data_IF_220838914188
#
_entry.id   IF_220838914188
#
_cell.length_a   1.000
_cell.length_b   1.000
_cell.length_c   1.000
_cell.angle_alpha   90.00
_cell.angle_beta   90.00
_cell.angle_gamma   90.00
#
_symmetry.space_group_name_H-M   'P 1'
#
loop_
_entity.id
_entity.type
_entity.pdbx_description
1 polymer ?
#
# COMPACT_ATOMS: atom_id res chain seq x y z
N UNK A 1 -14.76 -29.65 -31.93
CA UNK A 1 -13.67 -29.63 -31.30
C UNK A 1 -12.60 -29.22 -31.84
N UNK A 2 -11.49 -28.43 -31.21
CA UNK A 2 -10.80 -27.82 -31.69
C UNK A 2 -10.70 -26.15 -31.62
N UNK A 3 -10.83 -25.49 -30.66
CA UNK A 3 -10.20 -23.79 -30.69
C UNK A 3 -9.17 -24.16 -29.28
N UNK A 4 -8.69 -24.32 -28.62
CA UNK A 4 -7.47 -23.85 -27.99
C UNK A 4 -6.49 -23.61 -28.21
N UNK A 5 -5.42 -22.63 -29.54
CA UNK A 5 -4.32 -22.38 -29.03
C UNK A 5 -4.28 -21.22 -29.56
N UNK A 6 -4.01 -20.31 -28.69
CA UNK A 6 -3.30 -18.76 -28.58
C UNK A 6 -3.48 -17.98 -27.19
N UNK A 7 -3.38 -18.98 -26.04
CA UNK A 7 -2.69 -18.09 -24.66
C UNK A 7 -1.98 -17.73 -24.24
N UNK A 8 -0.07 -18.09 -24.71
CA UNK A 8 0.95 -18.59 -23.79
C UNK A 8 2.37 -17.89 -24.54
N UNK A 9 1.34 -17.00 -24.54
CA UNK A 9 3.02 -15.49 -24.93
C UNK A 9 2.87 -14.19 -24.43
N UNK A 10 2.75 -14.16 -22.84
CA UNK A 10 3.08 -13.30 -22.20
C UNK A 10 3.86 -13.35 -21.10
N UNK A 11 4.98 -14.23 -20.51
CA UNK A 11 5.32 -14.72 -19.62
C UNK A 11 6.74 -14.15 -19.68
N UNK A 12 7.02 -13.86 -20.84
CA UNK A 12 8.87 -13.94 -21.04
C UNK A 12 9.50 -12.55 -21.10
N UNK A 13 8.69 -11.28 -20.66
CA UNK A 13 9.00 -10.06 -21.21
C UNK A 13 9.41 -9.43 -19.77
N UNK A 14 9.53 -9.91 -18.58
CA UNK A 14 10.27 -9.59 -17.41
C UNK A 14 11.54 -9.50 -16.20
N UNK A 15 12.48 -10.37 -17.66
CA UNK A 15 13.41 -10.81 -17.10
C UNK A 15 14.82 -10.63 -17.13
N UNK A 16 14.72 -9.72 -18.51
CA UNK A 16 15.76 -9.55 -19.29
C UNK A 16 16.34 -7.62 -18.85
N UNK A 17 15.35 -6.65 -17.82
CA UNK A 17 15.13 -4.74 -17.70
C UNK A 17 15.76 -5.15 -16.27
N UNK A 18 16.00 -5.80 -15.48
CA UNK A 18 16.09 -5.64 -14.15
C UNK A 18 17.66 -6.48 -13.41
N UNK A 19 18.77 -6.38 -14.18
CA UNK A 19 19.87 -6.64 -13.71
C UNK A 19 20.59 -6.69 -12.53
N UNK A 20 19.63 -6.14 -11.49
CA UNK A 20 19.92 -6.32 -9.81
C UNK A 20 19.60 -7.16 -9.18
N UNK A 21 20.29 -8.02 -8.52
CA UNK A 21 19.68 -8.20 -7.17
C UNK A 21 18.80 -7.82 -6.48
N UNK A 22 17.25 -8.11 -6.59
CA UNK A 22 16.37 -7.46 -5.82
C UNK A 22 16.47 -7.85 -4.55
N UNK A 23 16.26 -6.90 -3.62
CA UNK A 23 17.09 -7.16 -1.77
C UNK A 23 15.24 -8.22 -1.75
N UNK A 24 15.43 -8.17 -0.47
CA UNK A 24 14.52 -9.75 0.14
C UNK A 24 13.16 -8.49 0.54
N UNK A 25 13.45 -7.49 0.92
CA UNK A 25 12.96 -6.66 1.04
C UNK A 25 12.01 -5.52 -0.04
N UNK A 26 12.33 -5.68 -1.50
CA UNK A 26 11.96 -4.83 -2.49
C UNK A 26 10.66 -5.74 -3.10
N UNK A 27 10.97 -7.45 -2.50
CA UNK A 27 9.87 -8.48 -2.82
C UNK A 27 8.42 -8.10 -2.05
N UNK A 28 8.88 -7.59 -0.66
CA UNK A 28 7.59 -6.69 0.01
C UNK A 28 7.33 -5.49 0.00
N UNK A 29 7.90 -4.89 -0.53
CA UNK A 29 7.34 -3.62 -1.05
C UNK A 29 6.88 -3.38 -2.43
N UNK A 30 6.82 -4.33 -3.36
CA UNK A 30 6.22 -4.71 -4.62
C UNK A 30 4.80 -5.77 -4.02
N UNK A 31 4.97 -6.60 -3.14
CA UNK A 31 3.50 -7.02 -2.73
C UNK A 31 2.66 -6.18 -2.16
N UNK A 32 3.31 -5.26 -1.20
CA UNK A 32 2.59 -4.18 -0.24
C UNK A 32 1.76 -3.46 -1.87
N UNK A 33 2.54 -3.01 -3.07
CA UNK A 33 1.60 -2.28 -3.61
C UNK A 33 1.16 -3.21 -4.75
N UNK A 34 0.81 -4.22 -4.90
CA UNK A 34 0.12 -5.25 -5.16
C UNK A 34 -1.38 -5.21 -4.21
N UNK A 35 -0.79 -5.79 -3.18
CA UNK A 35 -2.08 -5.63 -2.51
C UNK A 35 -3.05 -4.20 -2.24
N UNK A 36 -2.34 -3.47 -1.97
CA UNK A 36 -2.99 -1.93 -1.90
C UNK A 36 -3.69 -1.77 -3.47
N UNK A 37 -3.36 -2.41 -4.93
CA UNK A 37 -4.26 -2.67 -6.05
C UNK A 37 -5.27 -3.68 -5.80
N UNK A 38 -5.99 -4.22 -5.03
CA UNK A 38 -6.78 -5.28 -4.46
C UNK A 38 -8.40 -3.97 -4.16
N UNK A 39 -9.48 -4.66 -4.80
CA UNK A 39 -10.52 -3.40 -4.11
C UNK A 39 -10.97 -4.09 -2.34
N UNK A 40 -11.59 -2.88 -1.91
CA UNK A 40 -12.28 -3.22 -0.85
C UNK A 40 -13.26 -3.86 -1.00
N UNK A 41 -13.78 -4.22 -2.32
CA UNK A 41 -15.13 -4.72 -2.37
C UNK A 41 -15.11 -6.45 -2.70
N UNK A 42 -13.56 -6.38 -2.70
CA UNK A 42 -13.14 -7.99 -2.91
C UNK A 42 -12.70 -8.60 -2.06
N UNK A 43 -12.31 -8.00 -0.44
CA UNK A 43 -12.29 -8.52 0.56
C UNK A 43 -13.75 -8.86 1.47
N UNK A 44 -14.05 -9.74 1.67
CA UNK A 44 -15.34 -10.19 2.48
C UNK A 44 -14.69 -10.46 4.16
N UNK A 45 -15.11 -9.78 5.09
CA UNK A 45 -14.59 -10.34 6.26
C UNK A 45 -15.52 -11.49 6.55
N UNK A 46 -15.36 -12.97 7.35
CA UNK A 46 -15.77 -13.97 7.50
C UNK A 46 -16.12 -14.11 8.87
N UNK A 47 -14.85 -13.56 9.77
CA UNK A 47 -14.94 -13.85 11.34
C UNK A 47 -13.76 -12.31 11.85
N UNK A 48 -13.74 -12.02 12.59
CA UNK A 48 -13.00 -10.89 13.55
C UNK A 48 -11.41 -11.12 13.11
N UNK A 49 -10.91 -12.73 12.47
CA UNK A 49 -9.95 -13.47 12.60
C UNK A 49 -9.57 -13.87 11.36
N UNK A 50 -10.47 -13.74 10.02
CA UNK A 50 -10.57 -14.46 9.27
C UNK A 50 -11.32 -13.52 7.72
N UNK A 51 -10.76 -13.64 6.72
CA UNK A 51 -10.69 -12.79 5.80
C UNK A 51 -11.06 -14.06 4.05
N UNK A 52 -12.07 -14.10 3.74
CA UNK A 52 -11.99 -14.61 2.16
C UNK A 52 -11.68 -12.67 1.11
N UNK A 53 -10.58 -13.44 0.60
CA UNK A 53 -10.23 -12.00 -0.78
C UNK A 53 -10.12 -12.62 -2.47
N UNK A 54 -11.37 -12.16 -3.16
CA UNK A 54 -11.44 -12.48 -4.40
C UNK A 54 -9.99 -12.32 -5.31
N UNK A 55 -10.01 -13.32 -6.36
CA UNK A 55 -8.79 -13.33 -7.33
C UNK A 55 -9.06 -12.07 -8.41
N UNK A 56 -8.50 -11.63 -8.39
CA UNK A 56 -8.47 -10.23 -9.37
C UNK A 56 -8.28 -11.21 -11.00
N UNK A 57 -7.93 -11.87 -10.96
CA UNK A 57 -7.79 -13.00 -12.42
C UNK A 57 -8.84 -13.87 -12.66
N UNK A 58 -10.36 -13.76 -11.45
CA UNK A 58 -11.50 -14.46 -11.84
C UNK A 58 -11.80 -16.10 -11.30
N UNK A 59 -10.43 -16.33 -10.93
CA UNK A 59 -10.07 -17.90 -10.58
C UNK A 59 -10.21 -17.68 -9.38
N UNK A 60 -11.26 -18.07 -8.33
CA UNK A 60 -11.13 -18.46 -7.17
C UNK A 60 -10.99 -17.40 -6.01
N UNK A 61 -11.18 -17.91 -4.45
CA UNK A 61 -11.02 -17.08 -3.84
C UNK A 61 -9.71 -17.78 -2.45
N UNK A 62 -9.16 -16.66 -1.90
CA UNK A 62 -7.95 -16.99 -0.76
C UNK A 62 -8.96 -16.66 0.38
N UNK A 63 -8.22 -17.63 1.51
CA UNK A 63 -8.62 -17.41 3.24
C UNK A 63 -7.37 -16.93 3.45
N UNK A 64 -7.81 -15.45 4.37
CA UNK A 64 -6.50 -15.20 5.12
C UNK A 64 -7.11 -15.57 6.67
N UNK A 65 -6.30 -15.98 7.40
CA UNK A 65 -6.23 -15.88 8.63
C UNK A 65 -4.96 -15.44 9.86
N UNK A 66 -6.13 -14.05 10.80
CA UNK A 66 -4.65 -13.91 11.67
C UNK A 66 -4.99 -15.24 12.92
N UNK A 67 -3.00 -15.61 12.64
CA UNK A 67 -3.16 -16.33 14.10
C UNK A 67 -2.37 -15.82 15.33
N UNK A 68 -2.03 -14.64 15.46
CA UNK A 68 -1.28 -14.20 16.42
C UNK A 68 -1.89 -12.14 16.00
N UNK A 69 -2.06 -11.88 17.50
CA UNK A 69 -2.70 -10.15 17.49
C UNK A 69 -0.88 -9.67 17.14
N UNK A 70 0.04 -9.79 17.64
CA UNK A 70 1.35 -9.78 17.60
C UNK A 70 2.56 -10.74 17.21
N UNK A 71 3.54 -10.07 16.76
CA UNK A 71 4.72 -10.94 16.37
C UNK A 71 5.50 -11.52 17.49
N UNK A 72 5.46 -12.89 17.78
CA UNK A 72 5.56 -13.82 18.94
C UNK A 72 7.16 -13.81 18.83
N UNK A 73 7.74 -13.37 17.87
CA UNK A 73 9.49 -13.25 18.02
C UNK A 73 10.05 -11.77 18.45
N UNK A 74 10.42 -11.55 18.89
CA UNK A 74 11.43 -10.59 19.76
C UNK A 74 11.95 -9.75 18.57
N UNK A 75 12.64 -10.72 17.73
CA UNK A 75 13.29 -9.87 17.15
C UNK A 75 13.09 -10.88 15.31
N UNK A 76 11.86 -10.46 14.30
CA UNK A 76 11.76 -10.77 13.37
C UNK A 76 12.51 -10.26 12.19
N UNK A 77 12.81 -11.04 11.42
CA UNK A 77 13.83 -10.37 10.49
C UNK A 77 13.36 -9.32 9.00
N UNK A 78 13.88 -8.44 8.75
CA UNK A 78 13.39 -7.30 8.21
C UNK A 78 12.44 -7.31 7.02
N UNK A 79 12.87 -8.64 6.30
CA UNK A 79 11.81 -8.78 5.68
C UNK A 79 10.95 -10.38 5.37
N UNK A 80 10.74 -10.49 6.68
CA UNK A 80 9.35 -10.45 7.56
C UNK A 80 8.57 -9.58 7.68
N UNK A 81 8.98 -8.26 7.98
CA UNK A 81 8.00 -7.39 7.90
C UNK A 81 7.66 -6.45 7.11
N UNK A 82 6.59 -5.86 7.12
CA UNK A 82 6.39 -4.51 6.27
C UNK A 82 6.04 -3.11 6.56
N UNK A 83 7.24 -2.09 6.63
CA UNK A 83 7.58 -1.12 7.59
C UNK A 83 6.64 0.15 6.61
N UNK A 84 5.66 -0.11 5.69
CA UNK A 84 4.83 0.89 5.10
C UNK A 84 3.97 1.11 6.63
N UNK A 85 3.73 2.56 6.50
CA UNK A 85 2.75 3.40 7.41
C UNK A 85 1.32 2.43 7.66
N UNK A 86 0.59 2.43 6.43
CA UNK A 86 -0.71 2.16 6.58
C UNK A 86 -0.90 0.08 6.80
N UNK A 87 0.36 -0.63 6.74
CA UNK A 87 0.40 -2.14 6.92
C UNK A 87 0.47 -2.09 9.04
N UNK A 88 0.89 -0.67 9.18
CA UNK A 88 1.16 -0.80 10.96
C UNK A 88 2.05 -2.08 11.45
N UNK A 89 3.46 -1.87 10.87
CA UNK A 89 4.12 -2.94 11.64
C UNK A 89 3.99 -4.74 11.52
N UNK A 90 3.08 -4.48 10.16
CA UNK A 90 2.84 -5.99 9.78
C UNK A 90 3.93 -6.81 9.69
N UNK A 91 3.74 -8.32 10.06
CA UNK A 91 4.91 -9.25 10.69
C UNK A 91 4.27 -10.55 9.57
N UNK A 92 4.77 -11.61 9.02
CA UNK A 92 4.40 -12.39 8.41
C UNK A 92 3.85 -13.64 9.54
N UNK A 93 4.23 -13.56 10.52
CA UNK A 93 3.91 -14.23 11.69
C UNK A 93 2.64 -14.08 12.42
N UNK A 94 1.82 -12.85 11.93
CA UNK A 94 0.99 -12.68 12.48
C UNK A 94 -0.62 -13.04 11.57
N UNK A 95 0.08 -13.22 10.40
CA UNK A 95 -0.75 -13.87 9.36
C UNK A 95 -0.77 -15.39 8.44
N UNK A 96 -1.82 -15.75 8.25
CA UNK A 96 -2.06 -16.84 7.31
C UNK A 96 -2.25 -16.90 5.76
N UNK A 97 -2.10 -17.02 4.25
CA UNK A 97 -2.89 -17.30 3.61
C UNK A 97 -2.82 -18.42 2.61
N UNK A 98 -3.89 -18.98 2.26
CA UNK A 98 -4.34 -20.69 1.26
C UNK A 98 -3.83 -19.87 -0.27
N UNK A 99 -2.53 -19.08 0.06
CA UNK A 99 -2.40 -18.54 -2.21
C UNK A 99 -1.29 -19.44 -2.41
N UNK A 100 -1.01 -19.64 -3.49
CA UNK A 100 0.18 -20.12 -3.89
C UNK A 100 1.84 -19.16 -4.27
N UNK A 101 1.61 -18.19 -3.24
CA UNK A 101 2.37 -17.46 -3.10
C UNK A 101 3.57 -17.99 -2.39
N UNK A 102 4.83 -18.12 -2.54
CA UNK A 102 5.79 -18.94 -2.03
C UNK A 102 6.48 -17.81 -0.44
N UNK A 103 5.58 -16.68 -0.13
CA UNK A 103 6.37 -15.82 0.40
C UNK A 103 4.97 -15.98 1.09
N UNK A 104 5.70 -15.23 2.93
CA UNK A 104 4.97 -14.72 4.06
C UNK A 104 4.11 -13.85 4.33
N UNK A 105 4.89 -12.70 3.58
CA UNK A 105 3.88 -11.41 3.24
C UNK A 105 3.57 -11.58 1.63
N UNK A 106 1.83 -12.14 1.87
CA UNK A 106 1.49 -11.91 0.05
C UNK A 106 0.82 -10.39 0.04
N UNK A 107 0.45 -10.79 -1.18
CA UNK A 107 -0.62 -9.49 -1.19
C UNK A 107 -2.19 -9.45 -1.04
N UNK A 108 -2.44 -10.52 -0.21
CA UNK A 108 -3.88 -10.86 0.00
C UNK A 108 -3.82 -9.98 1.77
N UNK A 109 -2.56 -10.78 2.38
CA UNK A 109 -2.16 -10.51 3.84
C UNK A 109 -2.16 -8.52 4.03
N UNK A 110 -1.04 -7.95 3.14
CA UNK A 110 -0.95 -6.80 2.65
C UNK A 110 -2.75 -6.11 2.43
N UNK A 111 -3.72 -6.59 1.96
CA UNK A 111 -4.53 -5.88 1.73
C UNK A 111 -5.66 -5.85 3.24
N UNK A 112 -5.80 -7.11 3.55
CA UNK A 112 -6.35 -7.60 4.51
C UNK A 112 -5.80 -6.57 5.72
N UNK A 113 -4.78 -6.35 6.61
CA UNK A 113 -3.83 -5.83 7.03
C UNK A 113 -4.46 -4.18 6.94
N UNK A 114 -4.47 -3.60 5.73
CA UNK A 114 -4.44 -2.02 5.86
C UNK A 114 -6.09 -1.77 5.79
N UNK A 115 -7.02 -2.95 5.76
CA UNK A 115 -8.17 -2.44 5.97
C UNK A 115 -8.60 -2.58 7.92
N UNK A 116 -8.34 -3.25 8.10
CA UNK A 116 -7.74 -3.38 9.29
C UNK A 116 -7.47 -2.42 10.30
N UNK A 117 -6.40 -1.94 10.31
CA UNK A 117 -5.50 -0.73 10.73
C UNK A 117 -6.43 0.86 9.63
N UNK A 118 -7.00 0.47 9.22
CA UNK A 118 -8.15 1.57 8.91
C UNK A 118 -9.46 1.76 10.07
N UNK A 119 -10.05 0.88 10.59
CA UNK A 119 -11.17 0.16 11.31
C UNK A 119 -10.26 0.82 12.85
N UNK A 120 -9.45 0.78 13.25
CA UNK A 120 -8.78 0.72 14.61
C UNK A 120 -8.12 1.83 14.56
N UNK A 121 -8.71 2.97 13.79
CA UNK A 121 -7.60 4.12 14.24
C UNK A 121 -7.82 5.38 14.34
N UNK A 122 -8.05 6.05 15.18
CA UNK A 122 -8.90 7.77 15.21
C UNK A 122 -8.00 8.98 14.46
N UNK A 123 -9.00 9.51 14.35
CA UNK A 123 -8.77 10.83 13.40
C UNK A 123 -7.12 10.96 13.51
N UNK A 124 -6.37 11.42 15.04
CA UNK A 124 -5.18 11.97 15.07
C UNK A 124 -4.27 11.34 14.03
N UNK A 125 -4.53 9.78 14.49
CA UNK A 125 -3.47 8.47 14.01
C UNK A 125 -3.75 8.57 12.61
N UNK A 126 -5.25 8.82 11.74
CA UNK A 126 -5.64 8.67 10.42
C UNK A 126 -5.09 9.97 9.55
N UNK A 127 -4.77 11.40 10.10
CA UNK A 127 -3.98 12.77 9.90
C UNK A 127 -2.51 12.05 9.98
N UNK A 128 -1.78 11.31 10.82
CA UNK A 128 -0.35 10.86 10.68
C UNK A 128 -0.30 10.06 9.66
N UNK A 129 -1.24 9.03 9.74
CA UNK A 129 -0.78 7.62 8.46
C UNK A 129 -0.85 8.30 7.20
N UNK A 130 -1.67 10.00 6.84
CA UNK A 130 -1.69 10.61 5.51
C UNK A 130 -0.46 11.34 5.25
N UNK A 131 -0.08 12.03 6.84
CA UNK A 131 1.74 12.50 6.03
C UNK A 131 2.71 11.32 5.75
N UNK A 132 2.77 9.94 6.52
CA UNK A 132 3.38 9.22 6.19
C UNK A 132 2.83 8.96 4.64
N UNK A 133 1.77 8.64 4.20
CA UNK A 133 1.19 7.92 2.87
C UNK A 133 1.88 9.13 1.84
N UNK A 134 2.00 10.15 2.27
CA UNK A 134 2.73 11.71 1.47
C UNK A 134 3.87 11.53 1.01
N UNK A 135 4.91 11.57 2.17
CA UNK A 135 5.95 11.07 2.10
C UNK A 135 6.54 9.85 1.38
N UNK A 136 6.00 8.93 1.73
CA UNK A 136 6.38 7.74 0.66
C UNK A 136 5.90 7.72 -0.46
N UNK A 137 4.84 8.35 -0.82
CA UNK A 137 4.41 8.58 -2.90
C UNK A 137 5.67 9.65 -3.45
N UNK A 138 6.35 10.77 -2.41
CA UNK A 138 6.89 11.54 -2.39
C UNK A 138 8.58 10.66 -2.72
N UNK A 139 8.77 9.84 -2.35
CA UNK A 139 10.11 9.15 -2.32
C UNK A 139 10.15 8.23 -3.53
N UNK A 140 8.64 7.32 -3.69
CA UNK A 140 8.50 7.00 -5.07
C UNK A 140 8.67 7.34 -6.31
N UNK A 141 8.08 8.77 -6.21
CA UNK A 141 7.98 9.54 -7.35
C UNK A 141 9.61 9.74 -7.62
N UNK A 142 10.78 10.34 -6.60
CA UNK A 142 12.31 10.43 -6.56
C UNK A 142 12.41 9.27 -7.48
N UNK A 143 12.19 8.11 -6.38
CA UNK A 143 13.00 6.69 -7.30
C UNK A 143 12.69 6.57 -8.54
N UNK A 144 11.26 6.51 -9.05
CA UNK A 144 10.90 6.78 -10.67
C UNK A 144 11.76 7.56 -11.73
N UNK A 145 11.89 8.88 -10.97
CA UNK A 145 12.64 9.56 -11.86
C UNK A 145 14.34 9.53 -11.98
N UNK A 146 14.81 8.69 -10.33
CA UNK A 146 16.03 8.83 -10.75
C UNK A 146 16.12 7.15 -11.25
N UNK A 147 15.33 6.04 -11.49
CA UNK A 147 15.45 5.19 -12.39
C UNK A 147 15.52 5.40 -13.56
N UNK A 148 14.52 6.70 -14.15
CA UNK A 148 14.47 6.74 -15.70
C UNK A 148 16.16 7.95 -16.09
N UNK A 149 16.17 8.49 -15.57
CA UNK A 149 17.52 9.20 -15.41
C UNK A 149 18.71 7.96 -15.50
N UNK A 150 18.86 7.03 -14.57
CA UNK A 150 19.93 6.11 -14.98
C UNK A 150 19.95 5.38 -15.73
N UNK A 151 18.47 5.12 -16.52
CA UNK A 151 18.24 4.41 -17.69
C UNK A 151 18.66 4.75 -18.87
N UNK A 152 18.45 6.49 -19.20
CA UNK A 152 18.59 7.14 -20.13
C UNK A 152 20.75 7.22 -20.16
N UNK A 153 21.13 7.76 -18.99
CA UNK A 153 22.23 7.49 -18.96
C UNK A 153 23.69 6.28 -19.60
N UNK A 154 22.52 4.94 -19.23
CA UNK A 154 23.14 3.74 -19.20
C UNK A 154 22.97 3.62 -21.06
N UNK A 155 21.93 4.63 -21.85
CA UNK A 155 21.74 3.98 -23.13
C UNK A 155 22.68 5.40 -23.84
N UNK A 156 22.70 6.19 -23.37
CA UNK A 156 23.98 7.36 -23.67
C UNK A 156 25.52 6.67 -23.32
N UNK A 157 25.55 5.97 -22.46
CA UNK A 157 26.71 5.33 -22.33
C UNK A 157 27.08 4.01 -23.38
N UNK A 158 26.08 3.30 -23.68
CA UNK A 158 25.86 2.34 -24.61
C UNK A 158 26.77 3.32 -25.73
N UNK A 159 26.30 4.20 -26.31
CA UNK A 159 26.43 4.86 -27.87
C UNK A 159 28.14 5.55 -27.49
N UNK A 160 28.14 6.12 -26.16
CA UNK A 160 29.73 6.51 -26.12
C UNK A 160 30.64 5.44 -26.26
N UNK A 161 30.49 3.97 -25.88
CA UNK A 161 31.51 3.04 -26.02
C UNK A 161 31.53 2.22 -27.27
N UNK A 162 30.55 3.08 -28.35
CA UNK A 162 31.13 2.60 -29.67
C UNK A 162 32.36 3.52 -29.92
N UNK A 163 32.65 4.43 -29.27
CA UNK A 163 33.70 5.24 -29.51
C UNK A 163 34.53 5.45 -28.24
N UNK A 164 35.76 4.27 -28.72
CA UNK A 164 36.93 3.77 -27.69
C UNK A 164 37.67 5.18 -27.22
N UNK A 165 37.03 5.69 -26.01
CA UNK A 165 38.04 6.26 -25.08
C UNK A 165 38.05 6.09 -23.38
N UNK A 166 39.14 5.46 -23.09
CA UNK A 166 39.08 5.54 -21.75
C UNK A 166 38.68 6.45 -20.83
N UNK A 167 38.66 7.52 -21.80
CA UNK A 167 38.04 9.20 -20.34
C UNK A 167 36.66 9.21 -20.43
N UNK A 168 35.61 8.52 -21.22
CA UNK A 168 34.51 8.58 -21.46
C UNK A 168 33.91 7.78 -20.01
N UNK A 169 34.68 6.35 -19.57
CA UNK A 169 33.92 6.02 -18.42
C UNK A 169 34.08 6.42 -17.33
N UNK A 170 35.15 7.25 -17.28
CA UNK A 170 35.56 8.09 -16.02
C UNK A 170 34.86 9.15 -15.56
N UNK A 171 33.85 10.20 -16.70
CA UNK A 171 33.15 10.78 -16.98
C UNK A 171 31.96 10.50 -15.96
N UNK A 172 31.12 9.16 -16.94
CA UNK A 172 29.99 8.00 -16.87
C UNK A 172 30.28 8.03 -15.10
N UNK A 173 30.88 7.22 -14.81
CA UNK A 173 31.39 6.63 -13.52
C UNK A 173 31.28 8.01 -12.17
N UNK A 174 31.43 9.34 -12.64
CA UNK A 174 32.15 10.42 -11.51
C UNK A 174 30.50 11.17 -11.91
N UNK A 175 29.56 11.15 -12.76
CA UNK A 175 28.49 11.42 -12.97
C UNK A 175 27.07 10.89 -11.91
N UNK A 176 27.42 9.35 -12.28
CA UNK A 176 26.55 8.59 -11.61
C UNK A 176 26.59 8.53 -9.78
N UNK A 177 28.01 8.75 -9.58
CA UNK A 177 28.48 9.48 -8.20
C UNK A 177 27.95 10.39 -7.45
N UNK A 178 28.14 11.34 -8.12
CA UNK A 178 27.44 12.99 -8.13
C UNK A 178 25.73 12.67 -7.90
N UNK A 179 24.82 12.20 -8.78
CA UNK A 179 23.56 11.97 -8.81
C UNK A 179 23.57 10.76 -6.88
N UNK A 180 23.94 9.72 -7.00
CA UNK A 180 23.86 9.26 -5.52
C UNK A 180 24.14 9.94 -4.50
N UNK A 181 25.23 11.01 -4.39
CA UNK A 181 25.68 12.21 -3.24
C UNK A 181 24.25 13.10 -3.25
N UNK A 182 23.85 13.66 -4.77
CA UNK A 182 23.04 14.48 -4.44
C UNK A 182 21.57 13.83 -3.79
N UNK A 183 21.23 12.64 -4.54
CA UNK A 183 19.94 12.17 -3.73
C UNK A 183 19.80 11.76 -2.66
N UNK A 184 21.19 11.34 -1.86
CA UNK A 184 21.63 11.57 -0.22
C UNK A 184 21.68 12.44 0.58
N UNK A 185 21.85 13.49 0.49
CA UNK A 185 21.89 14.86 0.23
C UNK A 185 19.95 15.32 0.60
N UNK A 186 19.38 15.62 -0.63
CA UNK A 186 18.35 15.48 -0.36
C UNK A 186 17.16 14.96 0.84
N UNK A 187 17.85 13.53 0.51
CA UNK A 187 16.94 12.35 1.52
C UNK A 187 17.75 13.11 2.91
N UNK A 188 18.69 13.37 3.21
CA UNK A 188 19.30 13.95 4.52
C UNK A 188 18.35 15.22 4.85
N UNK A 189 18.50 16.51 3.99
CA UNK A 189 17.50 17.75 4.49
C UNK A 189 16.33 17.79 4.61
N UNK A 190 15.70 16.46 3.88
CA UNK A 190 13.85 15.91 4.14
C UNK A 190 14.12 15.42 5.49
N UNK A 191 14.77 15.14 5.94
CA UNK A 191 14.68 14.59 7.49
C UNK A 191 15.09 15.97 8.78
N UNK A 192 15.92 16.84 7.80
CA UNK A 192 15.84 17.61 9.23
C UNK A 192 15.00 18.96 8.98
N UNK A 193 14.71 19.47 8.14
CA UNK A 193 13.57 20.29 8.16
C UNK A 193 12.24 19.55 8.50
N UNK A 194 12.06 18.64 8.93
CA UNK A 194 10.76 18.16 10.13
C UNK A 194 11.11 18.10 11.21
N UNK A 195 12.65 18.25 11.99
CA UNK A 195 12.46 18.72 13.31
C UNK A 195 12.08 19.55 13.38
N UNK A 196 12.03 20.30 12.24
CA UNK A 196 12.34 22.04 13.29
C UNK A 196 10.74 22.22 13.02
N UNK A 197 9.91 21.81 12.67
CA UNK A 197 8.37 22.19 12.36
C UNK A 197 7.47 21.17 13.58
N UNK A 198 8.56 20.53 13.92
CA UNK A 198 7.27 19.58 15.28
C UNK A 198 7.46 20.16 16.75
N UNK A 199 8.10 20.90 16.58
CA UNK A 199 8.59 21.77 18.33
C UNK A 199 7.23 22.65 18.83
N UNK A 200 6.44 22.91 17.98
CA UNK A 200 5.31 24.25 18.99
C UNK A 200 3.92 23.75 19.30
N UNK A 201 3.27 22.83 19.43
CA UNK A 201 2.14 22.48 19.76
C UNK A 201 2.11 21.91 21.19
N UNK A 202 2.55 23.09 22.59
CA UNK A 202 2.32 22.69 23.69
C UNK A 202 1.88 24.42 24.07
N UNK A 203 0.25 24.19 24.54
CA UNK A 203 -0.33 25.21 25.07
C UNK A 203 -1.63 24.27 25.48
N UNK A 204 -1.30 23.99 26.92
CA UNK A 204 -2.32 23.96 27.59
C UNK A 204 -2.95 24.60 28.23
N UNK A 205 -4.06 25.16 27.67
CA UNK A 205 -4.89 25.80 28.45
C UNK A 205 -6.59 24.94 29.03
N UNK A 206 -5.69 24.52 30.04
CA UNK A 206 -7.00 23.86 31.31
C UNK A 206 -7.59 25.14 31.71
N UNK A 207 -8.96 25.07 31.10
CA UNK A 207 -9.41 26.34 31.93
C UNK A 207 -10.73 25.48 31.92
N UNK A 208 -10.53 25.22 33.55
CA UNK A 208 -12.22 24.52 34.40
C UNK A 208 -13.37 25.75 33.90
N UNK A 209 -14.57 24.87 33.54
CA UNK A 209 -16.07 25.49 33.71
C UNK A 209 -16.54 24.58 34.31
N UNK A 210 -16.80 24.43 35.12
CA UNK A 210 -17.66 24.24 36.25
C UNK A 210 -19.03 24.67 36.19
N UNK A 211 -20.00 24.09 34.74
CA UNK A 211 -21.78 24.21 34.49
C UNK A 211 -22.22 23.05 35.21
N UNK A 212 -22.49 23.23 35.85
CA UNK A 212 -24.12 22.18 36.44
C UNK A 212 -25.11 22.98 35.95
N UNK A 213 -25.74 22.36 35.01
CA UNK A 213 -27.39 23.05 34.98
C UNK A 213 -28.10 22.27 34.47
N UNK A 214 -29.21 21.54 35.58
CA UNK A 214 -30.17 21.26 35.24
C UNK A 214 -31.14 20.51 34.07
N UNK A 215 -31.46 19.17 34.40
CA UNK A 215 -32.75 18.72 34.01
C UNK A 215 -33.78 19.55 33.28
N UNK A 216 -33.80 18.87 32.24
CA UNK A 216 -35.29 18.68 31.29
C UNK A 216 -35.89 17.58 30.53
N UNK A 217 -36.98 16.85 31.40
CA UNK A 217 -38.24 16.12 31.42
C UNK A 217 -38.60 16.58 29.85
N UNK A 218 -37.94 15.68 28.98
CA UNK A 218 -38.85 16.51 27.43
C UNK A 218 -39.49 14.44 26.74
N UNK A 219 -40.33 14.03 26.96
CA UNK A 219 -41.34 13.40 26.60
C UNK A 219 -41.95 14.15 25.16
N UNK A 220 -41.31 13.65 23.64
CA UNK A 220 -42.40 13.42 22.56
C UNK A 220 -42.43 12.66 21.97
N UNK A 221 -43.30 12.04 21.98
CA UNK A 221 -43.42 10.97 20.76
C UNK A 221 -44.05 11.52 19.53
N UNK A 222 -43.40 11.29 18.46
CA UNK A 222 -44.33 11.35 17.38
C UNK A 222 -44.52 10.25 16.40
N UNK A 223 -45.32 9.53 16.05
CA UNK A 223 -45.55 8.34 15.32
C UNK A 223 -45.63 9.43 13.65
N UNK A 224 -44.35 8.51 12.38
CA UNK A 224 -45.29 9.03 11.01
C UNK A 224 -45.22 7.53 10.78
N UNK A 225 -46.31 7.18 10.83
CA UNK A 225 -47.25 6.18 10.07
C UNK A 225 -47.38 6.43 8.73
N UNK A 226 -47.23 5.47 7.71
CA UNK A 226 -47.91 5.63 6.33
C UNK A 226 -46.70 6.32 5.06
N UNK A 227 -46.67 5.17 4.40
CA UNK A 227 -47.12 5.03 3.11
C UNK A 227 -46.52 3.88 2.33
N UNK A 228 -47.78 3.15 2.31
CA UNK A 228 -47.47 2.14 1.25
C UNK A 228 -47.91 2.56 -0.17
N UNK A 229 -46.94 2.09 -1.60
CA UNK A 229 -47.36 2.58 -2.48
C UNK A 229 -46.52 1.33 -3.41
N UNK A 230 -47.77 -0.07 -3.76
CA UNK A 230 -48.37 -0.82 -4.49
C UNK A 230 -47.79 -0.46 -5.69
N UNK A 231 -47.11 -0.43 -6.73
CA UNK A 231 -47.24 -0.28 -7.95
C UNK A 231 -46.26 -1.75 -8.26
N UNK A 232 -47.67 -2.85 -8.84
CA UNK A 232 -47.33 -3.52 -9.92
C UNK A 232 -47.25 -2.95 -11.34
N UNK A 233 -46.56 -3.36 -12.22
CA UNK A 233 -46.23 -3.13 -12.79
C UNK A 233 -45.69 -4.13 -14.16
N UNK A 234 -46.93 -4.80 -14.52
CA UNK A 234 -47.11 -5.62 -14.95
C UNK A 234 -47.08 -5.22 -16.55
N UNK A 235 -46.22 -5.46 -17.68
CA UNK A 235 -45.51 -5.29 -18.89
C UNK A 235 -45.69 -6.35 -19.76
N UNK A 236 -45.95 -7.80 -19.87
CA UNK A 236 -46.09 -8.88 -21.10
C UNK A 236 -45.73 -7.68 -22.03
N UNK A 237 -44.82 -8.22 -22.83
CA UNK A 237 -45.08 -7.71 -24.58
C UNK A 237 -43.93 -8.91 -25.14
N UNK A 238 -44.33 -10.19 -25.80
CA UNK A 238 -44.63 -10.26 -27.49
C UNK A 238 -43.23 -10.12 -28.34
N UNK A 239 -43.13 -11.44 -28.31
CA UNK A 239 -42.71 -11.88 -29.81
C UNK A 239 -41.52 -11.68 -30.63
N UNK A 240 -40.82 -13.10 -30.99
CA UNK A 240 -39.99 -13.37 -31.91
C UNK A 240 -39.15 -14.83 -31.79
#
# INVERSE_FOLDING_TARGET
MYFFHLFFTRRRANRAMWGGRFTKRDRVDVRHHRGRGIASGDVQALSDTKWRVQSQAGQGSYKVYLENDSCPKRSCREWDKCHAARCGGLCAHMYRCTCPDDNTLCKHIHKVRMLSVRSDRTDAQRASASRQDRRWRRRARVQRKVRRAKAALKEIGHYLDSFSTEALDGVIGTAARKLDGICSQVFSHCDEFERQEGGDAETDDDSDDDGDDDEDSGEDSDDTDDDDDDSDDDSDDSDE
#
